data_IF_073816798174
#
_entry.id   IF_073816798174
#
_cell.length_a   1.000
_cell.length_b   1.000
_cell.length_c   1.000
_cell.angle_alpha   90.00
_cell.angle_beta   90.00
_cell.angle_gamma   90.00
#
_symmetry.space_group_name_H-M   'P 1'
#
loop_
_entity.id
_entity.type
_entity.pdbx_description
1 polymer ?
#
# COMPACT_ATOMS: atom_id res chain seq x y z
N UNK A 1 -14.25 -14.43 18.92
CA UNK A 1 -13.78 -13.11 18.78
C UNK A 1 -12.45 -12.97 17.57
N UNK A 2 -13.09 -12.69 16.33
CA UNK A 2 -11.70 -13.26 15.55
C UNK A 2 -11.44 -11.53 15.13
N UNK A 3 -9.96 -10.76 15.84
CA UNK A 3 -9.32 -9.45 15.79
C UNK A 3 -8.54 -9.48 14.87
N UNK A 4 -8.20 -10.48 14.38
CA UNK A 4 -6.76 -10.88 13.00
C UNK A 4 -7.04 -11.11 12.56
N UNK A 5 -7.14 -11.60 11.28
CA UNK A 5 -6.88 -12.35 9.57
C UNK A 5 -5.92 -12.17 8.77
N UNK A 6 -6.00 -13.08 8.10
CA UNK A 6 -4.81 -13.18 7.12
C UNK A 6 -5.58 -14.11 5.96
N UNK A 7 -5.82 -13.82 4.72
CA UNK A 7 -6.19 -14.36 3.87
C UNK A 7 -5.05 -14.39 2.91
N UNK A 8 -4.73 -15.62 2.33
CA UNK A 8 -3.55 -15.51 1.47
C UNK A 8 -4.42 -16.73 0.21
N UNK A 9 -4.57 -15.91 -1.16
CA UNK A 9 -5.59 -17.30 -1.72
C UNK A 9 -4.40 -16.87 -3.17
N UNK A 10 -3.50 -17.66 -3.73
CA UNK A 10 -3.24 -18.03 -4.82
C UNK A 10 -3.80 -17.85 -6.31
N UNK A 11 -4.25 -16.74 -6.71
CA UNK A 11 -5.21 -16.72 -7.59
C UNK A 11 -4.26 -16.04 -9.39
N UNK A 12 -4.74 -17.44 -10.49
CA UNK A 12 -4.04 -17.48 -12.05
C UNK A 12 -4.56 -16.29 -12.22
N UNK A 13 -3.85 -14.84 -12.50
CA UNK A 13 -4.53 -13.69 -13.61
C UNK A 13 -4.53 -13.84 -15.22
N UNK A 14 -4.05 -15.04 -15.37
CA UNK A 14 -4.10 -15.29 -17.10
C UNK A 14 -4.48 -16.62 -16.98
N UNK A 15 -5.12 -17.34 -18.24
CA UNK A 15 -5.89 -18.04 -18.68
C UNK A 15 -6.76 -18.97 -17.98
N UNK A 16 -7.28 -18.72 -17.10
CA UNK A 16 -9.10 -19.10 -16.51
C UNK A 16 -9.74 -19.53 -17.38
N UNK A 17 -10.41 -20.69 -17.37
CA UNK A 17 -10.94 -21.68 -17.97
C UNK A 17 -12.23 -21.09 -17.54
N UNK A 18 -13.45 -21.72 -17.69
CA UNK A 18 -14.72 -21.70 -16.58
C UNK A 18 -14.40 -22.63 -15.74
N UNK A 19 -14.03 -23.28 -15.45
CA UNK A 19 -13.43 -23.75 -14.48
C UNK A 19 -13.00 -23.32 -13.33
N UNK A 20 -11.98 -23.07 -13.95
CA UNK A 20 -11.11 -22.06 -12.71
C UNK A 20 -11.98 -20.29 -12.37
N UNK A 21 -12.93 -20.49 -13.36
CA UNK A 21 -13.48 -19.10 -12.80
C UNK A 21 -14.82 -19.34 -11.75
N UNK A 22 -15.06 -20.64 -11.89
CA UNK A 22 -16.38 -21.70 -11.31
C UNK A 22 -15.43 -21.61 -9.53
N UNK A 23 -14.31 -22.63 -9.64
CA UNK A 23 -13.40 -22.31 -8.08
C UNK A 23 -12.92 -20.89 -7.80
N UNK A 24 -12.93 -19.60 -8.73
CA UNK A 24 -12.55 -18.49 -7.77
C UNK A 24 -13.39 -17.70 -7.54
N UNK A 25 -15.01 -17.70 -8.16
CA UNK A 25 -15.86 -17.81 -7.41
C UNK A 25 -15.99 -17.80 -6.01
N UNK A 26 -16.96 -19.46 -6.02
CA UNK A 26 -16.49 -20.46 -4.92
C UNK A 26 -15.36 -20.16 -3.45
N UNK A 27 -14.34 -19.55 -3.83
CA UNK A 27 -13.29 -18.83 -2.89
C UNK A 27 -13.76 -17.13 -3.01
N UNK A 28 -13.79 -16.52 -3.68
CA UNK A 28 -14.18 -15.67 -2.94
C UNK A 28 -16.01 -15.39 -2.19
N UNK A 29 -16.89 -16.45 -2.41
CA UNK A 29 -17.73 -16.39 -1.69
C UNK A 29 -17.75 -17.00 -0.32
N UNK A 30 -16.26 -18.20 -0.29
CA UNK A 30 -16.01 -18.27 0.90
C UNK A 30 -15.14 -17.08 2.30
N UNK A 31 -14.40 -16.56 1.42
CA UNK A 31 -13.91 -15.24 1.77
C UNK A 31 -14.80 -14.38 2.65
N UNK A 32 -15.86 -13.90 1.56
CA UNK A 32 -17.46 -13.39 2.26
C UNK A 32 -17.93 -13.14 3.46
N UNK A 33 -18.03 -14.96 3.38
CA UNK A 33 -18.89 -15.49 4.60
C UNK A 33 -17.56 -15.73 5.57
N UNK A 34 -16.25 -15.74 5.66
CA UNK A 34 -15.39 -15.39 6.86
C UNK A 34 -15.43 -14.03 7.50
N UNK A 35 -15.48 -13.58 6.20
CA UNK A 35 -15.06 -11.90 6.58
C UNK A 35 -16.52 -11.30 7.53
N UNK A 36 -17.72 -11.17 6.65
CA UNK A 36 -18.87 -11.84 7.59
C UNK A 36 -18.81 -11.58 9.50
N UNK A 37 -18.55 -12.49 9.47
CA UNK A 37 -18.50 -13.52 10.51
C UNK A 37 -17.41 -12.90 11.44
N UNK A 38 -16.48 -12.61 11.07
CA UNK A 38 -15.40 -11.73 11.46
C UNK A 38 -15.52 -10.29 11.61
N UNK A 39 -16.48 -9.44 10.72
CA UNK A 39 -16.10 -7.78 10.50
C UNK A 39 -16.33 -6.74 12.00
N UNK A 40 -17.11 -7.40 12.60
CA UNK A 40 -16.97 -6.68 13.66
C UNK A 40 -16.31 -6.33 15.00
N UNK A 41 -15.66 -7.83 14.47
CA UNK A 41 -14.75 -7.66 15.79
C UNK A 41 -13.00 -7.60 15.11
N UNK A 42 -13.02 -7.53 13.76
CA UNK A 42 -11.71 -7.46 12.97
C UNK A 42 -11.08 -5.85 13.35
N UNK A 43 -9.64 -5.85 14.11
CA UNK A 43 -8.59 -4.93 13.60
C UNK A 43 -7.67 -4.61 12.94
N UNK A 44 -7.48 -6.46 12.53
CA UNK A 44 -6.31 -6.18 11.66
C UNK A 44 -6.98 -6.90 10.31
N UNK A 45 -6.80 -6.62 8.95
CA UNK A 45 -7.00 -7.52 8.06
C UNK A 45 -5.70 -7.30 6.84
N UNK A 46 -5.42 -8.86 6.88
CA UNK A 46 -4.46 -9.19 5.17
C UNK A 46 -4.94 -9.50 4.39
N UNK A 47 -5.39 -9.22 3.36
CA UNK A 47 -5.77 -9.79 2.04
C UNK A 47 -4.83 -10.32 1.10
N UNK A 48 -3.77 -11.13 0.69
CA UNK A 48 -3.21 -11.05 -0.69
C UNK A 48 -3.24 -11.65 -1.57
N UNK A 49 -3.39 -11.85 -2.67
CA UNK A 49 -3.97 -12.31 -4.11
C UNK A 49 -5.08 -12.35 -3.83
N UNK A 50 -5.75 -11.51 -3.63
CA UNK A 50 -7.76 -11.70 -3.56
C UNK A 50 -8.02 -10.50 -4.68
N UNK A 51 -8.76 -10.91 -5.19
CA UNK A 51 -9.67 -9.66 -5.84
C UNK A 51 -10.55 -9.44 -5.17
N UNK A 52 -11.28 -9.46 -3.95
CA UNK A 52 -11.76 -9.35 -3.03
C UNK A 52 -12.37 -7.85 -2.72
N UNK A 53 -13.87 -7.65 -3.63
CA UNK A 53 -14.35 -6.32 -3.67
C UNK A 53 -14.91 -5.92 -2.18
N UNK A 54 -14.04 -5.37 -1.08
CA UNK A 54 -14.76 -5.08 0.05
C UNK A 54 -15.88 -4.21 -0.33
N UNK A 55 -16.31 -3.20 -1.51
CA UNK A 55 -17.42 -2.37 -1.41
C UNK A 55 -18.36 -3.57 -1.49
N UNK A 56 -18.21 -4.28 -2.58
CA UNK A 56 -19.23 -5.32 -2.49
C UNK A 56 -19.65 -6.35 -1.53
N UNK A 57 -18.83 -5.80 -0.11
CA UNK A 57 -19.12 -7.05 0.58
C UNK A 57 -20.54 -5.96 1.38
N UNK A 58 -20.40 -4.84 1.08
CA UNK A 58 -21.62 -4.53 1.92
C UNK A 58 -21.40 -4.41 3.65
N UNK A 59 -20.05 -5.10 4.22
CA UNK A 59 -19.20 -5.22 5.25
C UNK A 59 -19.02 -4.32 5.79
N UNK A 60 -19.35 -4.05 7.07
CA UNK A 60 -19.24 -2.68 7.80
C UNK A 60 -17.69 -3.58 8.84
N UNK A 61 -16.27 -2.82 8.92
CA UNK A 61 -15.08 -2.92 9.55
C UNK A 61 -15.67 -1.70 11.05
N UNK A 62 -16.15 -1.26 11.43
CA UNK A 62 -15.80 -0.27 12.49
C UNK A 62 -14.80 -0.37 13.75
N UNK A 63 -13.84 -1.45 13.92
CA UNK A 63 -12.65 -1.85 14.64
C UNK A 63 -11.30 -1.77 13.78
N UNK A 64 -11.78 -1.50 12.24
CA UNK A 64 -10.26 -2.18 11.52
C UNK A 64 -9.59 -0.96 11.60
N UNK A 65 -8.34 -1.35 12.26
CA UNK A 65 -7.35 -0.50 12.71
C UNK A 65 -6.02 -0.33 11.66
N UNK A 66 -5.88 -1.60 11.32
CA UNK A 66 -4.97 -1.65 10.32
C UNK A 66 -5.72 -2.72 9.24
N UNK A 67 -5.28 -2.58 7.46
CA UNK A 67 -5.77 -3.22 6.35
C UNK A 67 -4.44 -3.25 5.42
N UNK A 68 -4.02 -4.64 5.07
CA UNK A 68 -3.54 -4.77 3.64
C UNK A 68 -3.93 -5.31 2.87
N UNK A 69 -3.77 -4.97 1.43
CA UNK A 69 -4.37 -5.15 0.54
C UNK A 69 -3.44 -5.22 -0.92
N UNK A 70 -3.77 -6.06 -2.05
CA UNK A 70 -3.46 -5.88 -2.90
C UNK A 70 -3.77 -4.37 -3.80
N UNK A 71 -4.78 -4.10 -3.80
CA UNK A 71 -5.54 -3.13 -4.56
C UNK A 71 -6.56 -2.55 -3.32
N UNK A 72 -6.85 -0.85 -3.55
CA UNK A 72 -7.32 -0.19 -3.06
C UNK A 72 -8.94 0.15 -4.51
N UNK A 73 -9.31 -0.69 -5.05
CA UNK A 73 -10.03 -0.01 -5.87
C UNK A 73 -11.46 0.04 -5.66
N UNK A 74 -11.67 1.20 -6.33
CA UNK A 74 -13.28 1.42 -5.77
C UNK A 74 -14.19 2.33 -7.03
N UNK A 75 -13.54 1.60 -8.05
CA UNK A 75 -13.81 2.80 -9.39
C UNK A 75 -15.56 2.51 -9.50
N UNK A 76 -16.31 3.62 -8.85
CA UNK A 76 -17.49 3.74 -9.38
C UNK A 76 -18.42 2.87 -8.49
N UNK A 77 -18.11 2.38 -7.35
CA UNK A 77 -18.88 2.16 -6.02
C UNK A 77 -18.33 2.32 -4.86
N UNK A 78 -19.52 3.61 -4.04
CA UNK A 78 -19.03 3.81 -2.63
C UNK A 78 -18.47 3.14 -1.23
N UNK A 79 -17.17 3.06 -1.36
CA UNK A 79 -16.28 2.32 -0.35
C UNK A 79 -17.38 2.39 1.29
N UNK A 80 -17.58 1.55 1.48
CA UNK A 80 -17.59 1.69 3.29
C UNK A 80 -16.71 2.59 3.98
N UNK A 81 -17.10 3.63 4.63
CA UNK A 81 -16.21 4.26 5.48
C UNK A 81 -15.38 3.73 6.73
N UNK A 82 -14.31 3.18 6.78
CA UNK A 82 -13.38 2.84 7.31
C UNK A 82 -12.82 3.86 8.65
N UNK A 83 -13.64 4.06 9.75
CA UNK A 83 -13.37 5.12 10.48
C UNK A 83 -12.19 4.77 11.62
N UNK A 84 -12.38 3.77 11.64
CA UNK A 84 -11.25 3.24 12.76
C UNK A 84 -9.47 2.78 11.68
N UNK A 85 -9.40 3.04 10.31
CA UNK A 85 -8.18 2.87 10.07
C UNK A 85 -7.48 3.71 9.78
N UNK A 86 -6.54 3.46 10.62
CA UNK A 86 -4.97 4.08 10.99
C UNK A 86 -3.95 3.82 10.30
N UNK A 87 -3.96 2.56 9.52
CA UNK A 87 -2.55 2.16 8.42
C UNK A 87 -3.04 0.73 7.62
N UNK A 88 -3.02 1.57 6.37
CA UNK A 88 -3.23 1.17 5.15
C UNK A 88 -1.76 0.77 4.25
N UNK A 89 -2.16 -0.57 3.76
CA UNK A 89 -0.60 -0.98 2.94
C UNK A 89 -1.14 -1.52 1.66
N UNK A 90 -0.57 -1.24 0.34
CA UNK A 90 -1.02 -1.64 -0.84
C UNK A 90 0.32 -2.70 -1.23
N UNK A 91 -0.10 -3.66 -1.55
CA UNK A 91 0.88 -4.45 -1.97
C UNK A 91 1.56 -4.61 -3.29
N UNK A 92 0.38 -3.93 -4.27
CA UNK A 92 0.60 -3.20 -5.54
C UNK A 92 0.24 -2.48 -5.92
N UNK A 93 0.87 -1.24 -5.49
CA UNK A 93 0.35 0.17 -6.08
C UNK A 93 0.62 0.91 -7.51
N UNK A 94 -0.77 0.57 -8.05
CA UNK A 94 0.05 0.88 -9.62
C UNK A 94 -0.11 2.60 -10.03
N UNK A 95 -0.41 3.38 -9.34
CA UNK A 95 -0.56 5.04 -9.22
C UNK A 95 -1.74 5.67 -10.34
N UNK A 96 -2.92 5.30 -9.48
CA UNK A 96 -4.18 6.21 -10.57
C UNK A 96 -4.94 7.30 -10.11
N UNK A 97 -5.12 8.15 -11.04
CA UNK A 97 -5.71 9.10 -10.46
C UNK A 97 -7.07 8.97 -9.35
N UNK A 98 -7.35 9.98 -8.45
CA UNK A 98 -8.53 9.73 -7.52
C UNK A 98 -8.03 9.20 -6.43
N UNK A 99 -7.07 8.71 -6.64
CA UNK A 99 -6.65 7.62 -4.93
C UNK A 99 -6.60 8.38 -3.86
N UNK A 100 -5.80 9.63 -3.92
CA UNK A 100 -5.72 10.30 -2.84
C UNK A 100 -6.89 10.97 -2.29
N UNK A 101 -7.73 11.70 -3.07
CA UNK A 101 -9.22 11.91 -3.09
C UNK A 101 -9.91 11.26 -2.27
N UNK A 102 -9.95 9.43 -2.46
CA UNK A 102 -11.23 8.51 -2.23
C UNK A 102 -10.39 8.22 -1.02
N UNK A 103 -8.93 7.41 -0.68
CA UNK A 103 -8.48 7.57 0.57
C UNK A 103 -9.02 8.70 1.52
N UNK A 104 -9.17 9.89 1.15
CA UNK A 104 -9.25 11.24 2.11
C UNK A 104 -10.66 11.08 2.74
N UNK A 105 -11.83 10.09 1.90
CA UNK A 105 -13.03 10.23 2.17
C UNK A 105 -13.66 9.29 2.78
N UNK A 106 -12.33 8.08 2.49
CA UNK A 106 -12.85 6.62 3.17
C UNK A 106 -11.96 6.27 4.54
N UNK A 107 -10.94 7.26 4.92
CA UNK A 107 -10.51 6.60 6.23
C UNK A 107 -9.50 8.02 6.69
N UNK A 108 -10.64 8.97 6.91
CA UNK A 108 -10.17 10.33 7.48
C UNK A 108 -9.27 10.10 9.00
N UNK A 109 -9.01 9.16 9.19
CA UNK A 109 -8.37 8.89 10.63
C UNK A 109 -6.65 8.39 10.22
N UNK A 110 -6.56 7.93 9.05
CA UNK A 110 -5.52 7.79 8.83
C UNK A 110 -3.75 8.30 8.82
N UNK A 111 -3.02 7.45 9.46
CA UNK A 111 -1.74 7.85 9.73
C UNK A 111 -0.66 7.28 9.07
N UNK A 112 -0.87 6.15 8.57
CA UNK A 112 0.36 5.52 7.99
C UNK A 112 -0.19 4.94 6.52
N UNK A 113 0.57 5.08 5.56
CA UNK A 113 0.27 4.37 4.26
C UNK A 113 1.57 3.95 3.76
N UNK A 114 1.75 2.51 3.72
CA UNK A 114 2.87 1.84 2.87
C UNK A 114 1.94 1.54 1.40
N UNK A 115 3.37 2.00 0.45
CA UNK A 115 3.30 1.24 -1.12
C UNK A 115 4.12 0.87 -1.37
N UNK A 116 3.90 -0.81 -1.73
CA UNK A 116 4.58 -1.55 -2.34
C UNK A 116 4.22 -1.82 -3.77
N UNK A 117 5.69 -2.00 -4.52
CA UNK A 117 5.32 -2.45 -5.77
C UNK A 117 5.18 -1.09 -6.53
N UNK A 118 5.56 0.48 -6.13
CA UNK A 118 5.88 1.36 -6.77
C UNK A 118 6.83 1.39 -8.10
N UNK A 119 6.01 1.21 -9.26
CA UNK A 119 6.89 1.32 -10.69
C UNK A 119 7.15 2.79 -11.46
N UNK A 120 5.42 3.40 -11.55
CA UNK A 120 5.64 4.68 -12.51
C UNK A 120 5.01 5.78 -11.80
N UNK A 121 4.31 5.52 -11.22
CA UNK A 121 4.16 6.97 -9.79
C UNK A 121 4.89 8.43 -10.25
N UNK A 122 5.12 9.25 -11.29
CA UNK A 122 5.28 10.26 -11.27
C UNK A 122 4.50 11.78 -10.23
N UNK A 123 3.47 11.22 -10.34
CA UNK A 123 2.42 12.31 -9.67
C UNK A 123 2.39 12.16 -7.76
N UNK A 124 3.17 10.62 -7.60
CA UNK A 124 3.17 10.49 -6.07
C UNK A 124 4.12 11.69 -5.59
N UNK A 125 5.36 11.72 -5.67
CA UNK A 125 6.23 12.84 -4.94
C UNK A 125 5.72 14.16 -5.11
N UNK A 126 5.08 14.96 -5.99
CA UNK A 126 4.62 15.74 -6.08
C UNK A 126 3.25 15.74 -5.21
N UNK A 127 2.43 14.72 -5.22
CA UNK A 127 1.16 14.72 -3.99
C UNK A 127 1.83 15.10 -2.37
N UNK A 128 3.29 14.20 -1.96
CA UNK A 128 3.62 14.21 -1.07
C UNK A 128 3.92 15.20 -0.43
N UNK A 129 4.97 16.05 -1.73
CA UNK A 129 5.03 17.50 -1.14
C UNK A 129 3.93 18.41 -0.90
N UNK A 130 2.74 18.25 -1.11
CA UNK A 130 1.39 19.00 -0.43
C UNK A 130 1.41 18.39 0.66
N UNK A 131 0.94 17.22 1.10
CA UNK A 131 1.14 16.30 1.86
C UNK A 131 1.49 16.79 3.32
N UNK A 132 2.68 16.82 3.30
CA UNK A 132 3.74 17.35 3.96
C UNK A 132 3.74 18.70 4.38
N UNK A 133 3.36 19.63 3.38
CA UNK A 133 3.91 20.98 3.11
C UNK A 133 5.76 21.13 3.22
N UNK A 134 6.31 20.45 2.38
CA UNK A 134 7.45 20.42 1.55
C UNK A 134 7.68 21.58 0.84
N UNK A 135 8.94 22.61 1.47
CA UNK A 135 9.30 23.60 0.05
C UNK A 135 9.11 23.51 -1.46
N UNK A 136 9.68 24.54 -1.73
CA UNK A 136 9.69 24.25 -3.64
C UNK A 136 11.11 24.06 -3.80
N UNK A 137 11.93 23.48 -4.44
CA UNK A 137 12.94 23.18 -4.78
C UNK A 137 13.63 23.76 -5.37
N UNK A 138 14.52 24.79 -4.75
CA UNK A 138 15.09 25.78 -5.49
C UNK A 138 15.57 26.23 -6.95
N UNK A 139 15.52 24.64 -7.74
CA UNK A 139 15.68 24.50 -9.01
C UNK A 139 14.36 23.90 -9.94
N UNK A 140 13.35 23.94 -9.21
CA UNK A 140 11.68 23.55 -9.12
C UNK A 140 11.40 24.08 -11.25
N UNK A 141 11.86 25.25 -11.63
CA UNK A 141 11.98 26.30 -12.84
C UNK A 141 12.48 25.45 -13.81
N UNK A 142 14.12 24.56 -13.41
CA UNK A 142 14.05 24.15 -14.82
C UNK A 142 13.99 22.35 -14.52
N UNK A 143 12.29 22.21 -15.56
CA UNK A 143 11.16 21.83 -15.85
C UNK A 143 11.96 19.87 -16.57
N UNK A 144 13.55 20.44 -16.90
CA UNK A 144 14.25 19.02 -17.00
C UNK A 144 14.76 18.04 -16.12
N UNK A 145 14.74 18.66 -14.68
CA UNK A 145 15.17 17.72 -13.62
C UNK A 145 14.85 16.77 -12.79
N UNK A 146 15.05 15.54 -13.09
CA UNK A 146 14.03 14.02 -12.44
C UNK A 146 13.72 14.64 -10.91
N UNK A 147 13.13 14.74 -10.81
CA UNK A 147 12.76 14.42 -9.24
C UNK A 147 12.14 16.10 -8.74
N UNK A 148 12.45 16.85 -9.23
CA UNK A 148 12.35 18.06 -8.81
C UNK A 148 11.00 18.77 -8.93
N UNK A 149 9.86 18.40 -8.61
CA UNK A 149 8.34 18.25 -9.22
C UNK A 149 7.71 18.67 -7.74
N UNK A 150 7.34 20.76 -8.37
CA UNK A 150 6.49 21.47 -7.60
C UNK A 150 5.04 20.86 -6.88
N UNK A 151 5.02 21.16 -5.84
CA UNK A 151 3.74 20.96 -5.16
C UNK A 151 2.35 21.30 -6.46
N UNK A 152 1.37 20.40 -5.56
CA UNK A 152 0.40 21.01 -6.67
C UNK A 152 -0.78 22.54 -6.36
N UNK A 153 -0.80 23.11 -7.38
CA UNK A 153 -1.95 24.21 -6.84
C UNK A 153 -2.87 23.75 -6.10
N UNK A 154 -3.07 25.20 -5.47
CA UNK A 154 -4.15 24.89 -4.21
C UNK A 154 -5.58 25.02 -5.42
N UNK A 155 -6.50 24.32 -4.70
CA UNK A 155 -7.77 23.90 -5.12
C UNK A 155 -8.02 22.55 -6.54
N UNK A 156 -7.09 21.89 -6.86
CA UNK A 156 -6.68 20.85 -7.18
C UNK A 156 -7.47 19.46 -6.34
N UNK A 157 -8.13 18.62 -6.60
CA UNK A 157 -8.37 17.80 -6.01
C UNK A 157 -7.42 16.99 -5.04
N UNK A 158 -6.07 16.79 -5.65
CA UNK A 158 -4.95 16.23 -4.72
C UNK A 158 -4.45 16.84 -3.88
N UNK A 159 -4.49 18.41 -4.35
CA UNK A 159 -4.18 19.82 -3.15
C UNK A 159 -4.69 19.42 -2.29
N UNK A 160 -6.41 19.64 -1.81
CA UNK A 160 -7.42 19.18 -1.14
C UNK A 160 -7.50 18.20 -0.57
N UNK A 161 -7.24 16.84 -0.59
CA UNK A 161 -7.43 15.43 -0.51
C UNK A 161 -5.81 15.87 0.76
N UNK A 162 -4.54 16.12 0.31
CA UNK A 162 -3.33 16.59 0.88
C UNK A 162 -4.21 17.13 2.58
N UNK A 163 -4.73 17.97 2.43
CA UNK A 163 -5.02 18.52 3.33
C UNK A 163 -6.09 18.03 4.23
N UNK A 164 -7.17 17.29 3.83
CA UNK A 164 -8.26 16.53 4.50
C UNK A 164 -7.13 14.99 5.02
N UNK A 165 -6.38 14.49 4.45
CA UNK A 165 -4.94 13.15 5.25
C UNK A 165 -4.28 14.17 5.95
N UNK A 166 -4.48 15.23 6.77
CA UNK A 166 -3.60 15.96 7.67
C UNK A 166 -3.79 15.20 8.90
N UNK A 167 -3.97 13.90 9.10
CA UNK A 167 -3.79 13.22 10.07
C UNK A 167 -2.76 11.51 9.32
N UNK A 168 -2.24 11.63 8.32
CA UNK A 168 -1.14 10.83 7.34
C UNK A 168 -0.12 11.51 7.85
N UNK A 169 0.80 10.77 9.12
CA UNK A 169 2.34 11.33 9.48
C UNK A 169 3.65 10.46 9.00
N UNK A 170 3.23 9.63 8.47
CA UNK A 170 4.27 8.59 7.48
C UNK A 170 3.56 7.66 6.38
N UNK A 171 4.70 7.97 5.32
CA UNK A 171 4.61 7.38 3.96
C UNK A 171 5.53 6.27 4.11
N UNK A 172 5.59 5.22 4.02
CA UNK A 172 6.92 4.07 3.44
C UNK A 172 6.73 3.37 1.70
N UNK A 173 7.33 3.74 1.53
CA UNK A 173 7.22 3.60 0.12
C UNK A 173 8.43 2.71 -0.91
N UNK A 174 7.95 1.58 -0.82
CA UNK A 174 8.85 0.40 -1.85
C UNK A 174 8.61 0.37 -3.31
N UNK A 175 9.54 0.89 -4.20
CA UNK A 175 9.74 1.14 -5.08
C UNK A 175 9.88 -0.75 -6.06
N UNK A 176 9.46 -0.70 -7.27
CA UNK A 176 9.86 -2.41 -7.86
C UNK A 176 11.02 -1.81 -8.59
N UNK A 177 12.15 -3.26 -8.84
CA UNK A 177 13.53 -2.92 -9.26
C UNK A 177 13.46 -3.25 -10.75
N UNK A 178 13.07 -2.48 -11.64
CA UNK A 178 13.21 -2.37 -13.57
C UNK A 178 14.46 -3.04 -13.94
N UNK A 179 14.84 -4.19 -14.38
CA UNK A 179 15.31 -4.47 -14.75
C UNK A 179 15.79 -4.38 -16.43
N UNK A 180 17.00 -3.98 -16.55
CA UNK A 180 17.53 -3.41 -18.11
C UNK A 180 16.87 -4.24 -19.21
N UNK A 181 16.58 -5.19 -19.03
CA UNK A 181 16.29 -6.97 -20.12
C UNK A 181 14.58 -6.40 -20.48
N UNK A 182 13.76 -5.64 -19.33
CA UNK A 182 11.99 -5.09 -19.70
C UNK A 182 12.27 -4.58 -21.04
N UNK A 183 11.39 -5.23 -22.20
CA UNK A 183 11.32 -4.55 -23.45
C UNK A 183 10.13 -3.01 -23.03
N UNK A 184 10.39 -2.50 -22.30
CA UNK A 184 9.90 -1.16 -21.70
C UNK A 184 10.73 -0.18 -21.30
N UNK A 185 11.27 0.65 -22.24
CA UNK A 185 12.27 1.76 -21.71
C UNK A 185 11.65 2.38 -21.92
N UNK A 186 10.43 3.23 -21.86
CA UNK A 186 10.03 4.14 -20.81
C UNK A 186 9.64 4.12 -19.66
N UNK A 187 9.00 2.65 -19.33
CA UNK A 187 9.03 2.29 -17.84
C UNK A 187 10.06 2.85 -16.74
N UNK A 188 11.21 2.55 -17.42
CA UNK A 188 12.35 2.65 -16.63
C UNK A 188 12.81 3.90 -16.65
N UNK A 189 12.50 4.90 -17.37
CA UNK A 189 12.76 6.34 -17.30
C UNK A 189 11.71 7.34 -16.23
N UNK A 190 10.64 6.60 -16.60
CA UNK A 190 9.26 6.98 -15.43
C UNK A 190 9.60 6.54 -13.88
N UNK A 191 10.31 5.28 -13.90
CA UNK A 191 10.72 4.51 -12.23
C UNK A 191 11.32 5.67 -12.02
N UNK A 192 12.77 5.81 -12.94
CA UNK A 192 14.04 6.56 -12.18
C UNK A 192 13.37 8.33 -12.03
N UNK A 193 12.91 8.79 -12.68
CA UNK A 193 12.10 9.91 -12.47
C UNK A 193 11.90 9.66 -11.22
N UNK A 194 10.53 9.03 -10.71
CA UNK A 194 9.42 8.67 -9.74
C UNK A 194 10.89 8.31 -8.52
N UNK A 195 11.34 7.64 -8.46
CA UNK A 195 12.80 7.58 -7.53
C UNK A 195 13.50 8.52 -7.32
N UNK A 196 13.85 9.67 -8.11
CA UNK A 196 14.60 10.69 -7.69
C UNK A 196 13.45 11.35 -7.04
N UNK A 197 12.65 11.91 -7.28
CA UNK A 197 11.47 12.73 -6.77
C UNK A 197 11.12 12.52 -5.32
N UNK A 198 11.01 11.15 -4.68
CA UNK A 198 10.99 10.03 -3.44
C UNK A 198 11.94 10.63 -2.61
N UNK A 199 13.20 10.38 -3.17
CA UNK A 199 14.41 10.66 -2.64
C UNK A 199 14.67 12.08 -2.22
N UNK A 200 14.31 13.02 -3.03
CA UNK A 200 14.48 14.44 -2.90
C UNK A 200 13.78 14.47 -1.64
N UNK A 201 12.36 14.14 -1.61
CA UNK A 201 11.34 14.53 -0.88
C UNK A 201 11.84 13.61 0.46
N UNK A 202 12.07 12.63 0.54
CA UNK A 202 12.62 11.88 1.93
C UNK A 202 13.75 12.40 2.33
N UNK A 203 14.53 12.92 1.60
CA UNK A 203 15.70 13.71 2.42
C UNK A 203 15.46 15.12 3.33
N UNK A 204 14.54 15.84 2.16
CA UNK A 204 14.00 17.28 2.70
C UNK A 204 12.77 16.79 4.20
N UNK A 205 12.48 15.45 4.27
CA UNK A 205 11.71 15.31 5.60
C UNK A 205 12.72 14.71 6.73
N UNK A 206 13.63 13.97 6.73
CA UNK A 206 14.78 13.46 7.41
C UNK A 206 15.27 14.59 8.08
N UNK A 207 15.59 15.99 6.75
CA UNK A 207 15.83 17.27 7.07
C UNK A 207 14.82 17.99 8.52
N UNK A 208 13.71 17.33 8.29
CA UNK A 208 13.07 18.45 9.30
C UNK A 208 12.49 19.58 8.28
N UNK A 209 12.30 19.21 7.49
CA UNK A 209 11.44 20.56 6.13
C UNK A 209 10.24 20.33 6.36
N UNK A 210 9.37 19.26 6.86
CA UNK A 210 7.80 19.47 6.27
C UNK A 210 7.25 18.73 7.75
N UNK A 211 5.94 18.29 7.97
CA UNK A 211 5.19 17.76 8.89
C UNK A 211 5.44 15.89 9.02
N UNK A 212 6.23 15.73 8.33
CA UNK A 212 5.60 14.26 8.46
C UNK A 212 6.87 13.20 8.10
N UNK A 213 7.00 11.71 8.09
CA UNK A 213 8.02 11.07 7.76
C UNK A 213 7.47 10.25 6.42
N UNK A 214 8.91 10.51 5.47
CA UNK A 214 8.56 9.68 4.21
C UNK A 214 10.14 8.86 3.72
N UNK A 215 9.93 7.21 4.05
CA UNK A 215 10.64 5.95 4.46
C UNK A 215 10.91 5.71 2.91
N UNK A 216 11.79 5.34 2.16
CA UNK A 216 12.25 4.49 1.09
C UNK A 216 12.56 3.68 1.04
N UNK A 217 12.13 1.89 0.57
CA UNK A 217 12.53 0.62 1.24
C UNK A 217 13.37 0.56 -0.21
N UNK A 218 14.28 -0.46 0.34
CA UNK A 218 14.84 -0.93 -0.92
C UNK A 218 14.07 -1.29 -1.93
N UNK A 219 14.42 -1.26 -3.43
CA UNK A 219 14.00 -1.59 -4.21
C UNK A 219 13.43 -3.09 -3.87
N UNK A 220 12.25 -3.69 -4.09
CA UNK A 220 11.92 -5.09 -4.63
C UNK A 220 11.24 -5.75 -5.98
N UNK A 221 11.06 -6.81 -6.08
CA UNK A 221 10.43 -7.51 -7.43
C UNK A 221 9.23 -7.09 -6.81
N UNK A 222 8.93 -8.50 -6.00
CA UNK A 222 7.56 -8.58 -5.63
C UNK A 222 7.24 -8.77 -4.11
N UNK A 223 6.16 -8.31 -4.07
CA UNK A 223 5.75 -8.58 -2.59
C UNK A 223 5.03 -10.20 -2.35
N UNK A 224 6.09 -10.96 -1.52
CA UNK A 224 5.56 -12.27 -1.94
C UNK A 224 4.44 -12.64 -0.37
N UNK A 225 3.63 -13.89 -0.49
CA UNK A 225 2.80 -14.38 0.18
C UNK A 225 3.68 -15.08 1.86
N UNK A 226 4.80 -15.34 1.74
CA UNK A 226 5.77 -15.39 2.56
C UNK A 226 6.21 -14.38 3.45
N UNK A 227 6.46 -13.29 2.94
CA UNK A 227 6.73 -11.78 3.50
C UNK A 227 5.15 -11.39 3.80
N UNK A 228 4.04 -11.30 3.37
CA UNK A 228 3.04 -11.17 4.24
C UNK A 228 2.43 -11.90 5.39
N UNK A 229 3.27 -13.51 5.44
CA UNK A 229 2.20 -14.00 6.88
C UNK A 229 3.58 -13.44 7.42
N UNK A 230 4.83 -13.50 7.50
CA UNK A 230 5.78 -13.30 7.80
C UNK A 230 5.15 -11.62 9.16
N UNK A 231 5.15 -10.62 8.31
CA UNK A 231 4.96 -9.48 8.68
C UNK A 231 3.14 -9.32 9.59
N UNK A 232 2.53 -10.17 8.84
CA UNK A 232 1.22 -10.09 9.63
C UNK A 232 1.38 -11.08 11.19
N UNK A 233 2.42 -12.13 11.20
CA UNK A 233 2.86 -12.56 12.46
C UNK A 233 3.21 -12.04 13.60
N UNK A 234 4.09 -11.09 13.24
CA UNK A 234 5.07 -10.68 13.82
C UNK A 234 4.06 -8.58 14.68
N UNK A 235 2.90 -8.60 13.42
CA UNK A 235 2.06 -7.70 13.85
C UNK A 235 0.50 -7.90 14.60
N UNK A 236 0.76 -9.14 14.69
CA UNK A 236 -0.09 -10.70 15.77
C UNK A 236 0.45 -10.31 16.95
N UNK A 237 1.78 -10.24 17.04
CA UNK A 237 2.86 -10.73 18.41
C UNK A 237 3.26 -9.21 19.25
N UNK A 238 2.79 -8.08 18.34
CA UNK A 238 3.29 -6.74 18.92
C UNK A 238 4.05 -6.02 18.37
N UNK A 239 4.38 -6.31 17.34
CA UNK A 239 5.47 -6.17 16.37
C UNK A 239 4.97 -4.77 15.72
N UNK A 240 5.94 -4.33 14.69
CA UNK A 240 5.68 -3.49 13.73
C UNK A 240 5.03 -4.19 12.75
N UNK A 241 5.20 -5.68 12.14
CA UNK A 241 4.89 -6.05 11.11
C UNK A 241 5.28 -5.18 9.66
N UNK A 242 4.13 -5.04 8.51
CA UNK A 242 4.60 -4.30 7.64
C UNK A 242 4.75 -2.74 7.42
N UNK A 243 5.40 -2.40 8.95
CA UNK A 243 5.47 -1.14 9.31
C UNK A 243 6.29 -0.58 9.67
N UNK A 244 7.25 -1.25 9.91
CA UNK A 244 8.96 -1.39 10.48
C UNK A 244 9.51 -0.89 9.35
N UNK A 245 10.58 0.31 9.76
CA UNK A 245 10.75 1.22 9.18
C UNK A 245 12.11 0.41 8.65
N UNK A 246 12.98 1.62 7.31
CA UNK A 246 14.50 1.34 6.96
C UNK A 246 15.54 0.64 7.71
N UNK A 247 15.53 1.13 9.13
CA UNK A 247 16.09 0.88 10.79
C UNK A 247 15.96 -0.48 10.59
N UNK A 248 14.66 -0.76 11.11
CA UNK A 248 14.14 -1.96 11.48
C UNK A 248 14.28 -3.31 10.07
N UNK A 249 14.28 -2.75 9.10
CA UNK A 249 14.08 -3.64 7.81
C UNK A 249 15.67 -4.32 8.12
N UNK A 250 16.85 -3.29 7.86
CA UNK A 250 18.19 -3.75 7.82
C UNK A 250 18.79 -4.48 9.04
N UNK A 251 18.16 -4.43 10.19
CA UNK A 251 18.52 -5.51 11.11
C UNK A 251 17.66 -6.81 11.19
N UNK A 252 16.52 -7.13 10.13
CA UNK A 252 16.55 -7.95 10.19
C UNK A 252 16.97 -9.08 9.10
N UNK A 253 17.12 -8.23 8.03
CA UNK A 253 17.66 -9.36 6.43
C UNK A 253 19.13 -9.88 6.97
N UNK A 254 19.66 -9.73 8.29
CA UNK A 254 20.78 -9.99 8.66
C UNK A 254 20.56 -11.33 9.26
N UNK A 255 19.50 -12.38 9.74
CA UNK A 255 19.18 -12.94 10.73
C UNK A 255 18.28 -14.46 10.38
N UNK A 256 18.16 -14.53 8.81
CA UNK A 256 17.75 -16.14 8.71
C UNK A 256 17.29 -16.21 7.29
N UNK A 257 18.24 -16.16 6.09
CA UNK A 257 17.47 -16.86 5.09
C UNK A 257 17.92 -17.80 4.43
N UNK A 258 17.15 -19.26 5.42
CA UNK A 258 16.74 -20.64 4.82
C UNK A 258 15.20 -20.69 4.05
N UNK A 259 15.33 -20.45 2.76
CA UNK A 259 13.97 -20.74 2.09
C UNK A 259 13.20 -22.26 2.19
N UNK A 260 12.20 -22.30 3.23
CA UNK A 260 11.41 -23.56 3.18
C UNK A 260 10.09 -23.16 2.50
N UNK A 261 10.07 -23.96 1.78
CA UNK A 261 8.94 -23.80 0.33
C UNK A 261 7.70 -24.50 0.68
N UNK A 262 7.04 -23.46 1.26
CA UNK A 262 5.08 -24.53 2.04
C UNK A 262 4.55 -24.61 1.18
N UNK A 263 3.85 -25.09 -0.17
CA UNK A 263 2.64 -25.18 -0.80
C UNK A 263 1.33 -25.42 -0.01
N UNK A 264 0.61 -24.41 0.73
CA UNK A 264 -0.55 -24.89 1.09
C UNK A 264 -1.42 -23.87 1.21
N UNK A 265 -2.53 -23.82 0.79
CA UNK A 265 -3.86 -22.90 1.61
C UNK A 265 -3.92 -22.63 2.72
N UNK A 266 -3.07 -21.64 3.57
CA UNK A 266 -3.02 -21.80 5.13
C UNK A 266 -4.11 -20.61 5.74
N UNK A 267 -5.26 -20.49 6.32
CA UNK A 267 -5.74 -19.89 6.88
C UNK A 267 -5.53 -20.42 7.94
N UNK A 268 -4.60 -19.37 9.38
CA UNK A 268 -4.23 -18.61 9.95
C UNK A 268 -5.22 -18.30 10.93
N UNK A 269 -5.91 -18.80 12.35
CA UNK A 269 -6.54 -18.06 13.01
C UNK A 269 -5.77 -18.58 14.02
N UNK A 270 -5.83 -17.24 14.79
CA UNK A 270 -5.10 -16.73 16.41
C UNK A 270 -6.55 -16.51 17.03
N UNK A 271 -7.08 -17.15 17.99
CA UNK A 271 -8.02 -16.76 18.66
C UNK A 271 -7.93 -15.88 19.92
#
# INVERSE_FOLDING_TARGET
MIPHLLVAVPTRYWGMDAEERDKASRRQEAIRKLLAAAAHSLRTLTLYWTALDLVASELAFPLLEDLSVERFDSIGRGLPILPSLHRLHLTQYFGWSGFWPLLASVAPALTHVRLTGLSQDTELARFLRNLFDLPVPANAESVMTPGLVPPYPPGTPEAAAAKMLSSLRTVIAEPVEYTSNSVYADGLVTNLQMKAGLAVAANECRQGAGKGMLYILPDTFEYLVSEALREWLELVEGGSGPWATTEEHATRCHIGCEPTIIDSINYAFRL
#
